data_IF_779219729592
#
_entry.id   IF_779219729592
#
_cell.length_a   1.000
_cell.length_b   1.000
_cell.length_c   1.000
_cell.angle_alpha   90.00
_cell.angle_beta   90.00
_cell.angle_gamma   90.00
#
_symmetry.space_group_name_H-M   'P 1'
#
loop_
_entity.id
_entity.type
_entity.pdbx_description
1 polymer ?
#
# COMPACT_ATOMS: atom_id res chain seq x y z
N UNK A 1 -36.49 -8.72 -29.59
CA UNK A 1 -35.70 -8.07 -28.85
C UNK A 1 -35.84 -7.40 -27.15
N UNK A 2 -36.66 -6.52 -27.04
CA UNK A 2 -36.79 -6.24 -25.98
C UNK A 2 -36.99 -6.88 -24.69
N UNK A 3 -37.24 -8.23 -24.66
CA UNK A 3 -37.43 -9.25 -23.64
C UNK A 3 -35.34 -9.51 -23.28
N UNK A 4 -34.91 -9.58 -24.40
CA UNK A 4 -33.82 -9.75 -23.94
C UNK A 4 -32.39 -8.88 -23.66
N UNK A 5 -32.96 -7.43 -23.55
CA UNK A 5 -32.05 -6.61 -22.71
C UNK A 5 -32.68 -6.76 -21.74
N UNK A 6 -33.73 -6.93 -21.40
CA UNK A 6 -34.68 -6.99 -19.88
C UNK A 6 -33.43 -7.81 -18.53
N UNK A 7 -33.41 -9.20 -19.73
CA UNK A 7 -33.20 -10.55 -19.08
C UNK A 7 -31.05 -10.00 -18.83
N UNK A 8 -30.68 -9.55 -19.62
CA UNK A 8 -29.01 -9.02 -19.57
C UNK A 8 -29.41 -8.11 -18.00
N UNK A 9 -30.25 -6.99 -18.25
CA UNK A 9 -29.86 -6.16 -17.03
C UNK A 9 -30.17 -7.13 -15.59
N UNK A 10 -31.37 -7.53 -16.09
CA UNK A 10 -31.38 -8.44 -14.19
C UNK A 10 -29.98 -9.95 -14.35
N UNK A 11 -29.22 -10.08 -15.04
CA UNK A 11 -27.99 -10.64 -14.87
C UNK A 11 -27.50 -10.10 -14.30
N UNK A 12 -26.88 -9.30 -15.06
CA UNK A 12 -26.07 -8.15 -14.17
C UNK A 12 -26.32 -7.15 -12.99
N UNK A 13 -27.10 -7.02 -12.81
CA UNK A 13 -27.94 -6.61 -11.32
C UNK A 13 -27.65 -7.40 -10.45
N UNK A 14 -27.94 -8.63 -10.73
CA UNK A 14 -28.02 -9.57 -9.80
C UNK A 14 -26.33 -10.15 -9.59
N UNK A 15 -25.68 -10.47 -10.39
CA UNK A 15 -23.88 -10.39 -10.28
C UNK A 15 -23.15 -9.55 -8.98
N UNK A 16 -24.02 -7.84 -9.60
CA UNK A 16 -23.03 -6.98 -8.52
C UNK A 16 -24.19 -7.57 -7.34
N UNK A 17 -25.39 -7.94 -7.02
CA UNK A 17 -25.76 -8.16 -5.84
C UNK A 17 -25.29 -9.17 -4.96
N UNK A 18 -25.17 -10.25 -5.92
CA UNK A 18 -24.06 -11.27 -5.30
C UNK A 18 -22.68 -11.12 -4.85
N UNK A 19 -22.20 -10.36 -5.73
CA UNK A 19 -20.57 -10.10 -5.31
C UNK A 19 -20.43 -8.70 -4.17
N UNK A 20 -21.40 -8.33 -3.73
CA UNK A 20 -21.37 -7.29 -2.53
C UNK A 20 -22.06 -8.48 -1.26
N UNK A 21 -22.95 -9.30 -1.48
CA UNK A 21 -23.00 -10.21 -0.57
C UNK A 21 -22.45 -11.49 0.32
N UNK A 22 -21.53 -11.32 -0.84
CA UNK A 22 -20.49 -12.22 -0.44
C UNK A 22 -19.19 -11.52 0.29
N UNK A 23 -19.01 -10.27 0.14
CA UNK A 23 -18.21 -9.73 1.19
C UNK A 23 -18.02 -9.53 2.75
N UNK A 24 -19.49 -9.94 3.23
CA UNK A 24 -19.92 -9.45 4.95
C UNK A 24 -19.88 -10.54 5.17
N UNK A 25 -18.84 -12.04 5.43
CA UNK A 25 -19.00 -12.40 6.61
C UNK A 25 -17.83 -11.35 7.93
N UNK A 26 -18.32 -11.23 8.80
CA UNK A 26 -17.77 -10.88 9.94
C UNK A 26 -17.33 -11.29 10.28
N UNK A 27 -15.98 -11.69 10.63
CA UNK A 27 -14.57 -12.62 11.31
C UNK A 27 -14.25 -11.31 12.22
N UNK A 28 -14.24 -12.03 13.61
CA UNK A 28 -14.50 -11.01 14.98
C UNK A 28 -12.75 -10.62 14.59
N UNK A 29 -12.63 -9.40 14.70
CA UNK A 29 -11.19 -8.08 14.88
C UNK A 29 -10.89 -8.79 16.03
N UNK A 30 -9.79 -9.76 16.55
CA UNK A 30 -9.16 -9.71 17.44
C UNK A 30 -8.55 -11.06 17.68
N UNK A 31 -7.41 -11.47 16.82
CA UNK A 31 -6.91 -12.66 16.87
C UNK A 31 -5.70 -13.11 15.51
N UNK A 32 -4.65 -12.77 15.98
CA UNK A 32 -3.35 -13.01 15.06
C UNK A 32 -3.01 -14.14 14.75
N UNK A 33 -2.96 -14.93 13.14
CA UNK A 33 -1.94 -15.60 13.54
C UNK A 33 -2.20 -16.48 12.00
N UNK A 34 -2.07 -15.35 11.27
CA UNK A 34 -1.64 -15.88 9.96
C UNK A 34 -0.11 -16.87 9.60
N UNK A 35 -0.04 -17.92 8.92
CA UNK A 35 1.13 -18.35 8.58
C UNK A 35 2.61 -17.21 7.93
N UNK A 36 2.83 -16.67 8.30
CA UNK A 36 3.93 -16.04 7.90
C UNK A 36 4.64 -16.75 7.20
N UNK A 37 5.45 -15.67 6.55
CA UNK A 37 6.34 -16.60 5.21
C UNK A 37 8.02 -16.76 6.23
N UNK A 38 8.13 -18.21 6.71
CA UNK A 38 9.11 -18.50 7.55
C UNK A 38 10.62 -18.59 6.54
N UNK A 39 11.40 -17.51 6.71
CA UNK A 39 12.80 -17.74 6.66
C UNK A 39 13.07 -18.28 5.15
N UNK A 40 13.85 -16.79 3.93
CA UNK A 40 14.82 -17.53 3.60
C UNK A 40 15.76 -16.49 3.92
N UNK A 41 17.12 -16.12 3.50
CA UNK A 41 18.38 -15.31 3.75
C UNK A 41 17.54 -14.01 3.45
N UNK A 42 18.39 -12.47 3.36
CA UNK A 42 18.47 -11.46 2.44
C UNK A 42 17.99 -11.59 1.27
N UNK A 43 18.30 -13.11 0.80
CA UNK A 43 17.67 -13.28 -0.49
C UNK A 43 16.21 -13.79 -0.86
N UNK A 44 15.81 -13.96 0.47
CA UNK A 44 14.44 -14.10 0.61
C UNK A 44 13.16 -13.16 0.32
N UNK A 45 13.84 -11.33 -0.02
CA UNK A 45 13.28 -10.40 0.58
C UNK A 45 12.54 -10.43 -1.42
N UNK A 46 13.47 -11.19 -2.19
CA UNK A 46 12.83 -11.25 -3.61
C UNK A 46 11.51 -12.16 -4.03
N UNK A 47 11.40 -12.62 -2.65
CA UNK A 47 10.13 -13.70 -2.55
C UNK A 47 9.38 -12.94 -1.96
N UNK A 48 8.89 -12.09 -1.69
CA UNK A 48 8.08 -10.63 -1.23
C UNK A 48 7.53 -10.01 -2.33
N UNK A 49 6.23 -9.82 -2.74
CA UNK A 49 5.65 -8.77 -3.14
C UNK A 49 5.77 -7.93 -3.04
N UNK A 50 6.40 -7.05 -3.68
CA UNK A 50 6.47 -5.24 -3.59
C UNK A 50 5.87 -4.57 -4.56
N UNK A 51 5.92 -3.39 -5.14
CA UNK A 51 5.22 -2.26 -5.65
C UNK A 51 6.08 -1.29 -5.89
N UNK A 52 5.96 -0.48 -7.06
CA UNK A 52 6.75 0.26 -7.26
C UNK A 52 5.24 1.39 -7.76
N UNK A 53 5.33 3.16 -7.67
CA UNK A 53 4.66 3.88 -8.08
C UNK A 53 5.13 4.18 -9.51
N UNK A 54 4.16 4.43 -10.34
CA UNK A 54 4.40 5.13 -11.47
C UNK A 54 3.54 6.50 -11.43
N UNK A 55 4.48 7.34 -12.48
CA UNK A 55 3.27 8.59 -12.54
C UNK A 55 3.59 9.09 -13.95
N UNK A 56 2.37 9.05 -14.88
CA UNK A 56 2.79 9.19 -16.55
C UNK A 56 3.24 8.70 -17.10
N UNK A 57 3.45 7.36 -17.00
CA UNK A 57 4.05 5.98 -17.68
C UNK A 57 5.75 6.10 -17.34
N UNK A 58 6.33 5.97 -16.13
CA UNK A 58 7.40 6.42 -15.62
C UNK A 58 7.54 5.73 -14.27
N UNK A 59 8.25 4.81 -14.23
CA UNK A 59 8.64 4.39 -12.88
C UNK A 59 9.37 5.66 -11.80
N UNK A 60 9.11 5.81 -10.86
CA UNK A 60 9.52 6.54 -9.61
C UNK A 60 10.50 5.29 -8.93
N UNK A 61 10.71 6.42 -8.12
CA UNK A 61 11.46 5.94 -6.85
C UNK A 61 11.03 5.00 -5.77
N UNK A 62 9.75 5.48 -5.66
CA UNK A 62 8.86 5.38 -4.21
C UNK A 62 8.06 3.57 -4.74
N UNK A 63 8.61 3.37 -3.56
CA UNK A 63 8.05 1.99 -3.55
C UNK A 63 6.53 1.89 -2.36
N UNK A 64 5.96 0.92 -2.76
CA UNK A 64 4.25 0.86 -2.20
C UNK A 64 4.45 -0.15 -1.37
N UNK A 65 4.12 -0.16 -0.25
CA UNK A 65 4.20 -0.86 0.74
C UNK A 65 2.62 -1.70 0.70
N UNK A 66 2.60 -2.72 -0.20
CA UNK A 66 1.25 -2.99 -0.70
C UNK A 66 0.38 -3.74 1.15
N UNK A 67 -0.82 -3.88 1.09
CA UNK A 67 -1.59 -4.06 1.91
C UNK A 67 -2.25 -5.46 1.75
N UNK A 68 -2.82 -5.38 0.53
CA UNK A 68 -3.66 -6.63 -0.25
C UNK A 68 -3.30 -6.09 -1.59
N UNK A 69 -4.61 -7.07 -2.30
CA UNK A 69 -4.56 -6.85 -3.86
C UNK A 69 -5.46 -5.40 -4.22
N UNK A 70 -5.44 -5.05 -3.51
CA UNK A 70 -6.73 -3.43 -3.73
C UNK A 70 -5.71 -2.15 -2.56
N UNK A 71 -5.00 -2.76 -2.56
CA UNK A 71 -4.33 -1.10 -1.72
C UNK A 71 -2.98 -1.13 -1.00
N UNK A 72 -2.31 0.08 -0.76
CA UNK A 72 -1.12 0.00 0.04
C UNK A 72 -0.83 1.71 0.14
N UNK A 73 0.19 1.59 1.53
CA UNK A 73 0.75 3.06 1.86
C UNK A 73 1.72 2.85 0.64
N UNK A 74 2.11 4.50 0.23
CA UNK A 74 3.47 5.42 -0.53
C UNK A 74 3.74 6.57 0.60
N UNK A 75 4.61 7.04 0.28
CA UNK A 75 5.22 8.66 1.34
C UNK A 75 4.64 9.22 0.12
N UNK A 76 3.94 10.73 0.94
CA UNK A 76 2.91 11.44 0.24
C UNK A 76 3.97 12.45 -0.68
N UNK A 77 5.02 12.67 -0.35
CA UNK A 77 5.72 13.48 -1.15
C UNK A 77 6.23 12.76 -2.58
N UNK A 78 5.91 11.67 -3.16
CA UNK A 78 5.40 10.70 -4.07
C UNK A 78 4.81 11.26 -5.22
N UNK A 79 3.31 12.32 -4.56
CA UNK A 79 2.34 12.31 -5.50
C UNK A 79 2.53 13.77 -5.80
N UNK A 80 1.49 14.33 -6.32
CA UNK A 80 1.73 16.04 -7.12
C UNK A 80 0.08 16.27 -6.03
N UNK A 81 0.50 17.75 -6.12
CA UNK A 81 -0.67 18.44 -5.67
C UNK A 81 -1.07 19.48 -6.35
N UNK A 82 -2.62 19.68 -5.86
CA UNK A 82 -3.40 21.10 -6.74
C UNK A 82 -2.77 21.92 -5.66
N UNK A 83 -3.50 23.05 -6.31
CA UNK A 83 -3.26 24.24 -5.35
C UNK A 83 -3.84 24.09 -3.79
N UNK A 84 -5.16 23.62 -3.66
CA UNK A 84 -5.83 23.14 -2.81
C UNK A 84 -5.18 21.88 -2.03
N UNK A 85 -4.34 21.49 -2.35
CA UNK A 85 -3.56 20.62 -0.99
C UNK A 85 -4.45 19.20 -1.24
N UNK A 86 -5.36 18.80 -2.43
CA UNK A 86 -5.71 17.62 -3.13
C UNK A 86 -4.71 16.93 -3.95
N UNK A 87 -4.60 15.47 -4.36
CA UNK A 87 -3.65 15.10 -5.22
C UNK A 87 -4.52 15.26 -6.46
N UNK A 88 -3.52 15.94 -6.80
CA UNK A 88 -3.59 15.70 -8.34
C UNK A 88 -3.70 14.39 -9.75
N UNK A 89 -5.09 13.57 -9.35
CA UNK A 89 -5.70 12.67 -10.31
C UNK A 89 -5.56 12.97 -11.82
N UNK A 90 -5.20 14.25 -12.03
CA UNK A 90 -5.15 14.34 -13.76
C UNK A 90 -3.62 13.84 -14.46
N UNK A 91 -2.58 13.47 -13.20
CA UNK A 91 -1.92 12.83 -13.53
C UNK A 91 -2.05 11.20 -13.26
N UNK A 92 -1.72 10.75 -14.23
CA UNK A 92 -1.80 8.88 -14.70
C UNK A 92 -0.94 8.52 -13.22
N UNK A 93 -1.37 7.66 -12.26
CA UNK A 93 -0.61 7.06 -11.10
C UNK A 93 -0.85 5.73 -11.23
N UNK A 94 -0.09 4.70 -11.55
CA UNK A 94 -0.28 3.27 -11.72
C UNK A 94 0.65 2.67 -10.45
N UNK A 95 0.43 1.51 -10.44
CA UNK A 95 1.09 0.77 -9.24
C UNK A 95 1.53 -0.48 -10.16
N UNK A 96 3.08 -1.11 -9.96
CA UNK A 96 3.33 -1.61 -10.76
C UNK A 96 3.84 -2.72 -9.71
N UNK A 97 3.12 -4.60 -9.73
CA UNK A 97 3.09 -5.28 -8.50
C UNK A 97 4.03 -5.86 -8.92
N UNK A 98 5.36 -6.85 -7.96
CA UNK A 98 5.67 -8.22 -8.24
C UNK A 98 4.87 -9.32 -7.79
N UNK A 99 5.26 -10.12 -7.90
CA UNK A 99 4.36 -11.75 -7.86
C UNK A 99 5.45 -11.73 -6.32
N UNK A 100 6.12 -11.29 -6.30
CA UNK A 100 7.73 -11.97 -5.44
C UNK A 100 8.64 -12.72 -6.31
N UNK A 101 8.58 -12.25 -7.53
CA UNK A 101 10.08 -12.90 -8.12
C UNK A 101 10.27 -11.61 -9.23
N UNK A 102 11.24 -12.05 -10.25
CA UNK A 102 11.27 -11.00 -11.06
C UNK A 102 10.22 -10.80 -11.92
N UNK A 103 9.39 -11.20 -11.43
CA UNK A 103 8.34 -11.16 -12.69
C UNK A 103 6.97 -9.94 -12.34
N UNK A 104 6.42 -9.58 -13.08
CA UNK A 104 5.60 -8.86 -13.06
C UNK A 104 3.99 -9.45 -12.66
N UNK A 105 3.54 -9.08 -11.57
CA UNK A 105 1.90 -9.21 -12.04
C UNK A 105 0.64 -8.31 -12.88
N UNK A 106 1.73 -6.86 -13.05
CA UNK A 106 0.84 -6.09 -13.40
C UNK A 106 1.00 -4.79 -13.43
N UNK A 107 0.30 -3.80 -14.12
CA UNK A 107 0.15 -2.58 -13.78
C UNK A 107 -1.04 -2.02 -13.82
N UNK A 108 -1.32 -1.81 -12.48
CA UNK A 108 -3.07 -1.53 -12.16
C UNK A 108 -2.73 0.46 -12.04
N UNK A 109 -3.38 0.51 -12.12
CA UNK A 109 -4.25 2.04 -12.42
C UNK A 109 -4.91 2.52 -10.79
N UNK A 110 -4.27 3.51 -10.44
CA UNK A 110 -4.96 3.91 -8.96
C UNK A 110 -5.63 4.69 -9.23
N UNK A 111 -7.12 4.28 -8.83
CA UNK A 111 -8.53 4.88 -8.61
C UNK A 111 -8.32 6.05 -7.78
N UNK A 112 -7.36 5.54 -6.68
CA UNK A 112 -7.66 7.26 -5.64
C UNK A 112 -6.08 6.89 -4.80
N UNK A 113 -6.30 8.33 -4.24
CA UNK A 113 -4.93 8.76 -3.51
C UNK A 113 -5.49 9.52 -2.22
N UNK A 114 -4.87 8.95 -1.25
CA UNK A 114 -5.29 10.23 0.02
C UNK A 114 -4.49 10.04 0.91
N UNK A 115 -4.06 10.89 1.13
CA UNK A 115 -2.32 12.12 1.36
C UNK A 115 -2.89 11.99 3.18
N UNK A 116 -2.46 11.67 4.23
CA UNK A 116 -2.38 11.96 5.38
C UNK A 116 -3.39 12.97 5.92
N UNK A 117 -4.11 13.48 6.47
CA UNK A 117 -4.89 14.93 7.05
C UNK A 117 -3.66 15.79 7.27
N UNK A 118 -2.56 15.31 7.92
CA UNK A 118 -1.79 16.05 8.99
C UNK A 118 -0.39 16.20 7.91
N UNK A 119 -0.64 15.86 6.28
CA UNK A 119 0.71 15.76 5.85
C UNK A 119 1.45 17.30 6.11
N UNK A 120 2.62 17.41 6.19
CA UNK A 120 3.25 18.45 6.02
C UNK A 120 4.65 18.63 4.61
N UNK A 121 4.44 19.09 3.24
CA UNK A 121 4.81 18.94 2.47
C UNK A 121 6.58 19.63 3.23
N UNK A 122 6.96 20.76 4.28
CA UNK A 122 7.41 21.66 4.58
C UNK A 122 8.55 20.66 5.06
N UNK A 123 8.01 19.95 6.31
CA UNK A 123 8.59 19.20 7.71
C UNK A 123 8.65 17.85 6.85
N UNK A 124 7.98 17.34 5.92
CA UNK A 124 8.04 15.98 5.86
C UNK A 124 7.21 15.06 6.91
N UNK A 125 6.73 15.81 8.21
CA UNK A 125 5.78 15.08 9.33
C UNK A 125 4.41 14.67 8.38
N UNK A 126 4.04 12.90 8.58
CA UNK A 126 3.15 12.38 8.97
C UNK A 126 3.17 12.10 6.70
N UNK A 127 4.01 11.99 6.42
CA UNK A 127 4.47 11.88 4.95
C UNK A 127 4.15 10.32 4.55
N UNK A 128 2.83 10.29 4.87
CA UNK A 128 2.25 8.84 4.14
C UNK A 128 0.95 9.18 3.90
N UNK A 129 0.94 8.21 2.50
CA UNK A 129 -0.59 8.30 1.91
C UNK A 129 -1.03 7.21 1.38
N UNK A 130 -2.37 7.03 1.06
CA UNK A 130 -3.16 5.40 0.97
C UNK A 130 -3.64 5.56 -0.10
N UNK A 131 -3.29 4.76 -1.55
CA UNK A 131 -3.20 4.19 -2.57
C UNK A 131 -4.51 3.05 -2.68
N UNK A 132 -5.73 3.14 -3.07
CA UNK A 132 -6.56 2.58 -4.21
C UNK A 132 -6.32 2.24 -5.54
N UNK A 133 -6.12 0.84 -5.67
CA UNK A 133 -5.89 -0.06 -6.79
C UNK A 133 -6.85 -1.02 -7.45
N UNK A 134 -6.81 -1.89 -8.39
CA UNK A 134 -7.49 -3.19 -7.92
C UNK A 134 -6.08 -4.19 -9.01
N UNK A 135 -5.87 -5.06 -8.36
CA UNK A 135 -5.19 -5.69 -9.38
C UNK A 135 -5.67 -7.01 -10.31
N UNK A 136 -7.16 -6.91 -10.53
CA UNK A 136 -7.91 -8.18 -10.79
C UNK A 136 -8.04 -9.64 -10.16
N UNK A 137 -7.14 -10.06 -9.05
CA UNK A 137 -6.69 -11.16 -8.73
C UNK A 137 -8.28 -11.81 -8.04
N UNK A 138 -8.64 -12.86 -8.70
CA UNK A 138 -9.60 -13.54 -8.21
C UNK A 138 -9.69 -14.13 -6.32
N UNK A 139 -8.27 -14.16 -5.66
CA UNK A 139 -8.28 -14.45 -4.46
C UNK A 139 -7.39 -13.12 -3.85
N UNK A 140 -8.10 -12.84 -2.99
CA UNK A 140 -7.78 -11.76 -1.48
C UNK A 140 -6.34 -12.03 -0.79
N UNK A 141 -5.24 -11.34 -1.56
CA UNK A 141 -4.23 -11.71 -0.59
C UNK A 141 -3.58 -10.48 0.06
N UNK A 142 -3.27 -10.93 1.36
CA UNK A 142 -2.91 -9.80 2.81
C UNK A 142 -1.29 -9.86 2.89
N UNK A 143 -1.38 -8.79 3.11
CA UNK A 143 0.94 -8.70 3.22
C UNK A 143 0.73 -7.76 4.74
N UNK A 144 1.46 -8.46 5.60
CA UNK A 144 1.48 -7.99 7.04
C UNK A 144 2.38 -6.63 7.37
N UNK A 145 1.80 -5.80 8.29
CA UNK A 145 2.72 -4.62 8.55
C UNK A 145 3.37 -5.04 10.13
N UNK A 146 4.66 -5.21 9.63
CA UNK A 146 5.18 -5.47 11.21
C UNK A 146 5.21 -3.85 11.87
N UNK A 147 5.06 -4.73 12.95
CA UNK A 147 4.14 -3.53 14.23
C UNK A 147 5.05 -3.46 15.39
N UNK A 148 5.56 -4.38 15.99
CA UNK A 148 6.15 -4.18 17.04
C UNK A 148 7.58 -3.88 16.68
N UNK A 149 8.45 -3.06 17.10
CA UNK A 149 9.90 -3.08 16.89
C UNK A 149 10.79 -3.74 18.01
N UNK A 150 10.31 -3.38 19.23
CA UNK A 150 10.77 -4.09 20.00
C UNK A 150 11.28 -5.51 19.70
N UNK A 151 10.21 -6.05 18.99
CA UNK A 151 10.08 -8.04 18.74
C UNK A 151 11.46 -7.94 17.14
N UNK A 152 12.02 -7.29 17.33
CA UNK A 152 12.68 -6.95 15.32
C UNK A 152 14.28 -7.21 16.15
N UNK A 153 14.52 -8.44 15.52
CA UNK A 153 16.15 -9.14 16.13
C UNK A 153 16.98 -8.07 14.71
N UNK A 154 16.48 -7.92 13.42
CA UNK A 154 17.01 -6.79 12.57
C UNK A 154 15.91 -5.78 11.78
N UNK A 155 16.75 -5.05 11.26
CA UNK A 155 16.31 -4.63 10.16
C UNK A 155 16.86 -4.19 8.89
N UNK A 156 16.43 -4.91 7.51
CA UNK A 156 16.10 -4.76 6.38
C UNK A 156 15.73 -3.78 5.57
N UNK A 157 16.81 -2.44 5.22
CA UNK A 157 16.34 -1.26 4.35
C UNK A 157 16.44 -2.36 2.38
N UNK A 158 15.47 -1.96 2.19
CA UNK A 158 15.21 -2.68 0.62
C UNK A 158 15.03 -1.68 -0.04
N UNK A 159 15.34 -2.06 -1.48
CA UNK A 159 15.31 -0.90 -2.99
C UNK A 159 15.18 -2.16 -3.34
N UNK A 160 13.53 -1.47 -4.49
CA UNK A 160 13.24 -2.32 -5.75
C UNK A 160 13.23 -1.51 -6.76
N UNK A 161 13.99 -1.77 -7.78
CA UNK A 161 13.66 -0.98 -9.45
C UNK A 161 12.94 -1.50 -10.35
N UNK A 162 12.79 -0.85 -11.65
CA UNK A 162 12.47 -1.67 -12.75
C UNK A 162 13.64 -1.02 -13.46
N UNK A 163 13.87 -1.72 -14.81
CA UNK A 163 14.45 -1.02 -16.08
C UNK A 163 13.29 -0.25 -17.05
N UNK A 164 13.83 0.81 -17.62
CA UNK A 164 13.07 1.07 -18.55
C UNK A 164 12.87 0.41 -19.77
N UNK A 165 12.36 -0.74 -19.60
CA UNK A 165 12.41 -1.72 -20.74
C UNK A 165 10.61 -1.13 -21.55
N UNK A 166 10.54 -1.11 -22.86
CA UNK A 166 9.62 -1.27 -23.68
C UNK A 166 9.07 -2.62 -24.16
N UNK A 167 7.23 -2.90 -23.69
CA UNK A 167 6.40 -2.15 -23.70
C UNK A 167 5.66 -2.53 -22.03
N UNK A 168 6.52 -2.99 -21.70
CA UNK A 168 6.25 -3.32 -19.70
C UNK A 168 7.88 -3.98 -19.05
N UNK A 169 8.21 -3.11 -18.03
CA UNK A 169 9.14 -2.75 -17.41
C UNK A 169 9.66 -3.93 -16.49
N UNK A 170 10.60 -4.38 -16.92
CA UNK A 170 11.29 -5.53 -15.99
C UNK A 170 11.59 -5.44 -14.60
N UNK A 171 11.76 -6.15 -13.87
CA UNK A 171 12.19 -6.01 -12.14
C UNK A 171 13.63 -6.08 -12.55
N UNK A 172 14.09 -5.32 -11.33
CA UNK A 172 15.36 -5.67 -11.42
C UNK A 172 15.57 -6.55 -10.17
N UNK A 173 16.71 -7.07 -9.57
CA UNK A 173 16.77 -7.79 -8.50
C UNK A 173 16.55 -6.89 -7.09
N UNK A 174 15.92 -7.15 -6.30
CA UNK A 174 15.82 -6.07 -5.08
C UNK A 174 17.04 -6.39 -4.27
N UNK A 175 17.69 -4.97 -4.02
CA UNK A 175 18.57 -4.45 -3.41
C UNK A 175 18.57 -4.84 -1.99
N UNK A 176 19.38 -5.52 -0.66
CA UNK A 176 18.60 -5.56 0.58
C UNK A 176 19.98 -5.58 1.32
N UNK A 177 19.97 -4.58 2.30
CA UNK A 177 21.13 -4.26 3.48
C UNK A 177 20.44 -4.50 4.58
N UNK A 178 21.40 -4.92 5.80
CA UNK A 178 20.87 -5.50 7.15
C UNK A 178 21.45 -4.24 7.82
N UNK A 179 20.35 -3.37 8.90
CA UNK A 179 20.91 -2.30 9.04
C UNK A 179 22.22 -2.58 9.84
N UNK A 180 23.53 -1.36 9.73
CA UNK A 180 24.51 -1.39 11.06
C UNK A 180 24.58 -0.53 11.72
N UNK A 181 25.12 -0.45 13.19
CA UNK A 181 25.19 0.21 14.07
C UNK A 181 24.01 1.12 14.53
N UNK A 182 23.72 2.07 15.59
CA UNK A 182 22.80 3.12 16.37
C UNK A 182 23.32 4.63 15.92
N UNK A 183 22.99 5.05 15.13
CA UNK A 183 22.83 6.59 14.58
C UNK A 183 21.37 7.43 15.01
N UNK A 184 21.12 7.20 16.05
CA UNK A 184 19.64 7.12 16.45
C UNK A 184 20.47 9.27 16.92
N UNK A 185 21.30 9.10 17.85
CA UNK A 185 21.90 10.88 18.55
C UNK A 185 22.27 11.78 16.74
N UNK A 186 22.88 11.00 16.10
CA UNK A 186 23.29 11.48 14.83
C UNK A 186 21.81 12.48 14.08
N UNK A 187 21.00 11.34 13.53
CA UNK A 187 19.71 11.11 13.21
C UNK A 187 18.54 12.53 13.51
N UNK A 188 18.65 12.70 15.08
CA UNK A 188 18.16 13.43 15.80
C UNK A 188 18.69 14.76 15.68
N UNK A 189 20.47 14.87 16.22
CA UNK A 189 20.67 16.26 15.68
C UNK A 189 20.72 16.91 14.22
N UNK A 190 20.35 15.85 13.28
CA UNK A 190 20.48 16.17 12.48
C UNK A 190 19.02 16.67 11.96
N UNK A 191 17.52 16.27 11.91
CA UNK A 191 16.36 16.50 11.76
C UNK A 191 15.39 16.41 13.25
N UNK A 192 15.10 17.83 13.63
CA UNK A 192 14.10 18.22 14.42
C UNK A 192 12.79 17.21 14.54
N UNK A 193 12.53 17.04 13.46
CA UNK A 193 11.38 15.88 13.22
C UNK A 193 11.50 14.63 13.80
N UNK A 194 12.63 14.13 13.30
CA UNK A 194 13.43 13.09 14.12
C UNK A 194 13.09 12.83 15.88
N UNK A 195 13.93 13.80 15.79
CA UNK A 195 14.10 13.84 17.72
C UNK A 195 12.73 14.27 18.54
N UNK A 196 11.80 15.06 17.85
CA UNK A 196 10.61 14.87 18.48
C UNK A 196 9.52 13.54 18.04
N UNK A 197 9.75 12.33 17.21
CA UNK A 197 9.15 11.33 17.05
C UNK A 197 9.94 9.97 16.51
N UNK A 198 10.83 9.74 17.65
CA UNK A 198 11.54 8.95 17.53
C UNK A 198 10.94 7.42 17.35
N UNK A 199 9.86 6.61 18.30
CA UNK A 199 9.06 6.01 17.98
C UNK A 199 8.20 5.81 16.89
N UNK A 200 8.08 7.07 15.46
CA UNK A 200 7.64 7.02 14.62
C UNK A 200 8.35 7.08 13.20
N UNK A 201 9.89 7.61 13.13
CA UNK A 201 10.76 7.20 12.32
C UNK A 201 11.79 5.63 12.57
N UNK A 202 12.37 5.40 11.29
CA UNK A 202 14.08 4.58 11.88
C UNK A 202 15.01 5.65 11.12
N UNK A 203 16.06 5.82 11.37
CA UNK A 203 16.73 6.21 10.56
C UNK A 203 18.05 5.82 10.50
N UNK A 204 18.34 5.92 8.92
CA UNK A 204 20.06 5.18 8.66
C UNK A 204 20.53 5.86 7.76
N UNK A 205 22.02 5.63 7.98
CA UNK A 205 22.59 6.53 7.05
C UNK A 205 23.28 5.46 5.38
N UNK A 206 22.68 4.18 5.36
CA UNK A 206 22.58 3.47 4.71
C UNK A 206 22.10 3.95 2.78
N UNK A 207 22.67 3.48 1.91
CA UNK A 207 22.52 3.40 0.83
C UNK A 207 22.47 2.78 -0.14
N UNK A 208 22.09 2.93 -1.22
CA UNK A 208 22.10 1.88 -2.43
C UNK A 208 22.89 2.58 -3.50
N UNK A 209 23.56 2.05 -4.27
CA UNK A 209 24.15 2.70 -5.58
C UNK A 209 23.77 1.90 -6.66
N UNK A 210 23.28 2.89 -7.31
CA UNK A 210 22.80 2.96 -8.66
C UNK A 210 23.54 2.69 -9.96
N UNK A 211 23.27 2.15 -10.77
CA UNK A 211 24.17 2.74 -12.34
C UNK A 211 24.58 3.84 -12.44
N UNK A 212 23.87 5.09 -11.81
CA UNK A 212 24.13 6.40 -12.05
C UNK A 212 25.20 6.85 -11.15
N UNK A 213 26.25 6.25 -10.42
CA UNK A 213 27.07 6.79 -9.25
C UNK A 213 26.51 7.46 -8.41
N UNK A 214 25.43 8.18 -8.12
CA UNK A 214 24.48 8.59 -7.42
C UNK A 214 23.77 7.32 -6.46
N UNK A 215 24.23 7.39 -5.07
CA UNK A 215 23.68 6.45 -4.27
C UNK A 215 22.71 7.30 -3.50
N UNK A 216 21.79 6.38 -3.57
CA UNK A 216 19.79 6.30 -3.20
C UNK A 216 19.65 5.89 -1.79
N UNK A 217 18.75 6.63 -0.96
CA UNK A 217 18.23 5.99 0.14
C UNK A 217 17.56 4.93 -0.74
N UNK A 218 17.46 3.78 0.33
CA UNK A 218 16.36 2.54 0.13
C UNK A 218 15.13 2.71 0.22
N UNK A 219 14.22 2.30 -0.45
CA UNK A 219 12.66 2.35 -0.34
C UNK A 219 11.67 2.48 0.81
N UNK A 220 12.01 1.16 1.27
CA UNK A 220 11.29 0.67 2.44
C UNK A 220 12.05 0.34 3.37
N UNK A 221 11.35 -0.26 4.60
CA UNK A 221 12.63 -1.00 5.90
C UNK A 221 11.13 -2.41 6.22
N UNK A 222 12.19 -3.28 6.35
CA UNK A 222 11.41 -4.50 6.91
C UNK A 222 11.80 -5.20 8.11
N UNK A 223 10.69 -5.04 8.96
CA UNK A 223 10.98 -5.57 10.70
C UNK A 223 11.56 -7.08 10.65
N UNK A 224 12.67 -7.66 10.93
CA UNK A 224 12.80 -9.17 11.22
C UNK A 224 12.74 -9.79 12.49
N UNK A 225 11.91 -10.71 12.58
CA UNK A 225 11.90 -11.45 14.06
C UNK A 225 11.61 -12.87 13.36
N UNK A 226 12.87 -13.64 13.33
CA UNK A 226 13.63 -14.82 13.08
C UNK A 226 12.26 -16.26 13.45
N UNK A 227 11.71 -16.44 12.15
CA UNK A 227 11.82 -16.64 11.09
C UNK A 227 11.45 -15.77 10.11
N UNK A 228 10.35 -15.12 10.51
CA UNK A 228 9.34 -13.78 9.92
C UNK A 228 10.03 -12.64 9.70
N UNK A 229 9.72 -11.74 8.35
CA UNK A 229 9.82 -10.67 8.04
C UNK A 229 8.41 -10.05 7.34
N UNK A 230 8.48 -8.68 7.73
CA UNK A 230 6.96 -7.61 7.37
C UNK A 230 7.27 -6.55 6.80
N UNK A 231 6.70 -5.91 5.87
CA UNK A 231 6.95 -4.57 5.51
C UNK A 231 6.75 -3.54 6.75
N UNK A 232 7.81 -2.64 7.12
CA UNK A 232 7.35 -1.88 8.06
C UNK A 232 7.45 -0.59 8.28
N UNK A 233 8.27 0.02 7.63
CA UNK A 233 8.46 1.17 7.34
C UNK A 233 8.38 1.58 5.91
N UNK A 234 8.38 3.03 5.51
CA UNK A 234 8.57 3.52 3.50
C UNK A 234 9.52 4.78 3.93
N UNK A 235 10.56 5.10 3.26
CA UNK A 235 11.16 6.01 2.71
C UNK A 235 10.59 7.22 2.94
N UNK A 236 10.79 8.50 3.90
CA UNK A 236 10.10 9.51 4.14
C UNK A 236 10.43 10.49 3.16
N UNK A 237 12.17 11.04 3.57
CA UNK A 237 13.00 11.77 3.31
C UNK A 237 14.24 11.55 3.85
N UNK A 238 15.17 12.31 3.35
CA UNK A 238 17.05 12.55 3.61
C UNK A 238 17.35 13.67 4.43
N UNK A 239 17.97 13.95 5.46
CA UNK A 239 18.71 15.47 5.66
C UNK A 239 20.41 14.93 4.98
N UNK A 240 20.65 16.13 3.78
CA UNK A 240 22.01 15.59 3.50
C UNK A 240 23.05 16.96 3.49
N UNK A 241 24.07 16.68 4.50
CA UNK A 241 24.53 17.38 4.67
C UNK A 241 26.01 17.52 3.23
N UNK A 242 26.04 18.59 2.88
CA UNK A 242 27.11 18.65 1.44
C UNK A 242 26.41 19.64 0.14
N UNK A 243 26.75 19.10 -0.67
CA UNK A 243 26.15 20.18 -1.78
C UNK A 243 24.85 19.30 -2.63
N UNK A 244 24.55 17.95 -2.21
CA UNK A 244 22.99 17.70 -2.69
C UNK A 244 23.34 15.82 -2.81
N UNK A 245 21.91 15.35 -3.18
CA UNK A 245 22.12 14.02 -2.98
C UNK A 245 22.91 13.09 -3.78
N UNK A 246 23.83 13.30 -5.23
CA UNK A 246 24.67 12.73 -5.26
C UNK A 246 26.43 13.60 -4.75
N UNK A 247 26.54 14.13 -3.99
CA UNK A 247 27.29 15.08 -3.61
C UNK A 247 27.58 15.50 -2.41
N UNK A 248 27.09 14.37 -1.19
CA UNK A 248 27.12 14.80 0.05
C UNK A 248 28.20 14.32 1.04
N UNK A 249 28.69 14.91 2.28
CA UNK A 249 29.77 14.02 3.34
C UNK A 249 28.84 13.53 4.30
N UNK A 250 27.55 13.57 4.56
CA UNK A 250 26.93 13.14 5.14
C UNK A 250 25.23 12.85 5.02
N UNK A 251 24.23 12.12 4.73
CA UNK A 251 23.45 11.60 4.50
C UNK A 251 22.80 10.73 5.54
N UNK A 252 21.18 11.05 5.87
CA UNK A 252 20.51 10.37 7.12
C UNK A 252 19.04 9.89 6.23
N UNK A 253 19.03 8.82 6.33
CA UNK A 253 17.43 8.94 5.34
C UNK A 253 16.61 8.37 7.14
N UNK A 254 15.59 8.83 6.55
CA UNK A 254 14.49 8.87 7.18
C UNK A 254 12.92 7.49 6.87
N UNK A 255 12.60 6.89 7.73
CA UNK A 255 11.33 6.17 7.52
C UNK A 255 10.27 6.27 8.01
N UNK A 256 9.44 6.26 7.70
CA UNK A 256 8.18 6.68 8.50
C UNK A 256 7.65 4.88 8.72
N UNK A 257 7.24 4.91 10.21
CA UNK A 257 6.75 3.59 10.84
C UNK A 257 5.37 3.57 10.33
N UNK A 258 5.15 2.24 9.43
CA UNK A 258 3.74 2.39 9.37
C UNK A 258 2.77 1.59 10.04
N UNK A 259 3.56 0.99 11.71
CA UNK A 259 2.81 0.69 12.80
C UNK A 259 1.41 2.12 12.99
N UNK A 260 2.33 2.87 13.36
CA UNK A 260 1.51 4.53 13.89
C UNK A 260 0.31 5.10 13.14
N UNK A 261 0.28 3.95 12.31
CA UNK A 261 -0.50 4.40 10.74
C UNK A 261 -2.16 3.17 10.34
N UNK A 262 -1.58 2.61 11.64
CA UNK A 262 -2.74 1.63 10.61
C UNK A 262 -4.05 1.49 11.02
N UNK A 263 -4.45 2.54 11.97
CA UNK A 263 -6.10 2.78 12.42
C UNK A 263 -6.52 3.68 11.53
N UNK A 264 -5.75 4.56 10.92
CA UNK A 264 -5.70 5.63 9.58
C UNK A 264 -5.91 5.24 7.82
N UNK A 265 -5.06 4.49 7.84
CA UNK A 265 -5.30 3.57 6.38
C UNK A 265 -6.62 2.87 6.20
N UNK A 266 -6.91 1.99 7.77
CA UNK A 266 -8.17 1.47 7.73
C UNK A 266 -8.93 1.89 7.42
N UNK A 267 -9.35 2.91 8.03
CA UNK A 267 -10.30 3.77 8.00
C UNK A 267 -10.15 4.78 6.76
N UNK A 268 -9.27 4.79 6.00
CA UNK A 268 -9.50 5.55 4.72
C UNK A 268 -9.49 4.34 3.96
N UNK A 269 -9.15 2.93 3.92
CA UNK A 269 -9.88 1.59 2.85
C UNK A 269 -11.11 1.50 3.38
N UNK A 270 -11.72 1.53 4.55
CA UNK A 270 -12.91 0.83 5.09
C UNK A 270 -12.41 -0.93 5.22
N UNK A 271 -11.32 -0.63 5.56
CA UNK A 271 -10.64 -2.26 5.09
C UNK A 271 -9.89 -2.56 6.90
N UNK A 272 -9.94 -3.73 6.84
CA UNK A 272 -9.01 -4.02 8.31
C UNK A 272 -6.98 -4.25 7.69
N UNK A 273 -6.62 -3.44 8.33
CA UNK A 273 -4.45 -3.91 7.50
C UNK A 273 -4.41 -4.61 8.61
N UNK A 274 -3.48 -5.70 7.96
CA UNK A 274 -3.66 -6.49 8.88
C UNK A 274 -2.09 -6.04 9.32
N UNK A 275 -1.52 -6.76 10.58
CA UNK A 275 -0.05 -6.44 11.32
C UNK A 275 0.04 -8.09 12.21
N UNK A 276 2.24 -7.51 11.65
CA UNK A 276 2.37 -8.77 12.56
C UNK A 276 3.14 -8.34 13.81
N UNK A 277 2.98 -9.19 14.78
CA UNK A 277 3.87 -9.06 15.98
C UNK A 277 3.43 -10.56 16.14
N UNK A 278 4.75 -10.59 17.17
CA UNK A 278 4.94 -12.47 17.63
C UNK A 278 4.62 -12.67 18.93
N UNK A 279 4.93 -11.74 20.01
CA UNK A 279 4.43 -11.95 21.25
C UNK A 279 2.35 -11.33 21.45
N UNK A 280 2.00 -11.02 20.68
CA UNK A 280 0.64 -10.64 20.65
C UNK A 280 0.31 -9.81 21.91
N UNK A 281 1.47 -9.21 22.60
CA UNK A 281 1.09 -8.48 23.06
C UNK A 281 1.35 -6.46 23.37
N UNK A 282 1.60 -6.41 21.59
CA UNK A 282 1.65 -4.80 20.90
C UNK A 282 0.29 -4.74 21.10
N UNK A 283 0.12 -3.71 21.90
CA UNK A 283 -1.26 -2.79 21.59
C UNK A 283 -1.08 -1.72 20.23
N UNK A 284 -1.74 -2.08 19.21
CA UNK A 284 -2.09 -1.10 18.30
C UNK A 284 -2.38 0.15 18.46
N UNK A 285 -1.77 1.29 18.03
CA UNK A 285 -2.33 2.83 17.88
C UNK A 285 -3.62 2.82 16.88
N UNK A 286 -4.75 2.83 17.89
CA UNK A 286 -5.89 2.69 17.53
C UNK A 286 -6.49 4.00 17.22
N UNK A 287 -5.70 5.13 17.29
CA UNK A 287 -6.20 6.59 16.70
C UNK A 287 -6.37 6.46 15.40
N UNK A 288 -7.72 6.98 15.09
CA UNK A 288 -7.87 7.30 13.02
C UNK A 288 -6.62 8.77 12.88
N UNK A 289 -6.46 9.41 14.05
CA UNK A 289 -6.57 10.65 13.71
C UNK A 289 -4.96 11.10 14.25
N UNK A 290 -4.62 9.94 14.40
CA UNK A 290 -2.95 9.97 14.76
C UNK A 290 -2.08 10.88 13.70
N UNK A 291 -0.91 11.42 14.19
CA UNK A 291 -0.27 12.59 14.14
C UNK A 291 1.33 12.61 14.95
N UNK A 292 2.13 12.78 13.89
CA UNK A 292 3.45 13.18 14.60
C UNK A 292 3.23 14.69 14.92
N UNK A 293 4.33 14.81 16.06
CA UNK A 293 4.61 16.41 16.50
C UNK A 293 5.69 17.20 15.32
N UNK A 294 5.17 18.28 15.14
CA UNK A 294 5.58 18.48 14.42
C UNK A 294 6.40 20.19 14.73
N UNK A 295 7.49 19.61 14.74
CA UNK A 295 9.03 20.44 15.76
C UNK A 295 8.71 21.98 15.10
N UNK A 296 9.34 23.16 15.83
CA UNK A 296 9.91 24.40 15.34
C UNK A 296 11.16 24.24 14.56
N UNK A 297 12.20 23.53 14.57
CA UNK A 297 13.42 23.44 14.46
C UNK A 297 13.46 23.24 12.89
N UNK A 298 14.69 23.46 12.19
CA UNK A 298 15.19 23.28 10.89
C UNK A 298 15.81 22.26 11.28
N UNK A 299 15.89 21.31 9.79
CA UNK A 299 17.16 20.40 9.77
C UNK A 299 18.51 21.25 9.76
N UNK A 300 19.44 20.64 9.72
CA UNK A 300 21.00 20.64 9.90
C UNK A 300 21.60 20.63 8.05
N UNK A 301 20.68 20.31 7.63
CA UNK A 301 21.28 20.48 6.15
C UNK A 301 19.81 20.39 5.13
N UNK A 302 20.28 20.45 4.09
CA UNK A 302 19.20 19.87 2.54
C UNK A 302 18.51 19.05 2.92
N UNK A 303 16.93 19.00 3.04
CA UNK A 303 15.77 17.69 3.16
C UNK A 303 15.63 17.85 1.78
N UNK A 304 15.65 16.13 1.13
CA UNK A 304 14.88 15.97 -0.20
C UNK A 304 14.26 14.89 0.24
N UNK A 305 13.03 14.17 -0.85
CA UNK A 305 12.40 13.27 -0.90
C UNK A 305 11.48 13.02 -1.89
N UNK A 306 10.98 12.03 -2.08
CA UNK A 306 9.38 11.64 -2.91
C UNK A 306 10.56 11.10 -4.20
N UNK A 307 10.26 11.29 -5.71
CA UNK A 307 10.57 10.71 -6.61
C UNK A 307 12.44 11.19 -6.92
N UNK A 308 12.88 10.53 -6.49
CA UNK A 308 14.84 10.53 -6.52
C UNK A 308 14.85 10.33 -8.00
N UNK A 309 14.32 9.35 -8.57
CA UNK A 309 14.84 9.25 -10.21
C UNK A 309 14.58 10.30 -10.75
N UNK A 310 13.95 11.00 -10.67
CA UNK A 310 13.60 12.17 -11.67
C UNK A 310 14.24 13.80 -11.40
N UNK A 311 14.79 13.70 -9.83
CA UNK A 311 16.24 14.50 -9.20
C UNK A 311 17.55 14.44 -9.46
N UNK A 312 17.87 13.67 -10.56
CA UNK A 312 19.22 13.67 -10.88
C UNK A 312 19.26 14.92 -11.48
N UNK A 313 20.73 15.79 -10.87
CA UNK A 313 20.87 17.33 -11.16
C UNK A 313 21.04 17.10 -12.58
N UNK A 314 19.79 18.04 -13.14
CA UNK A 314 19.75 18.65 -14.23
C UNK A 314 21.39 18.85 -14.83
N UNK A 315 22.37 18.38 -15.10
CA UNK A 315 23.60 19.57 -14.99
C UNK A 315 23.08 21.28 -15.02
N UNK A 316 23.32 21.46 -13.98
CA UNK A 316 23.15 23.07 -14.05
C UNK A 316 23.65 23.66 -15.33
N UNK A 317 23.03 24.70 -15.74
CA UNK A 317 23.80 25.37 -16.93
C UNK A 317 24.79 25.84 -16.55
N UNK A 318 26.02 25.42 -17.30
CA UNK A 318 27.53 25.67 -17.01
C UNK A 318 27.45 26.52 -16.78
N UNK A 319 27.77 27.73 -15.69
CA UNK A 319 27.65 29.21 -15.74
C UNK A 319 29.02 29.55 -16.62
N UNK A 320 28.26 30.57 -18.15
CA UNK A 320 29.03 30.72 -18.60
C UNK A 320 29.69 31.79 -17.94
N UNK A 321 31.67 31.83 -18.03
CA UNK A 321 32.29 32.55 -17.35
C UNK A 321 31.57 33.95 -17.64
N UNK A 322 31.62 34.55 -16.03
CA UNK A 322 30.98 36.09 -16.57
C UNK A 322 32.54 37.38 -16.76
N UNK A 323 32.48 37.31 -17.96
CA UNK A 323 33.61 38.36 -18.48
C UNK A 323 33.16 39.55 -17.50
N UNK A 324 33.63 39.39 -16.56
CA UNK A 324 34.15 41.07 -15.94
C UNK A 324 34.51 42.20 -17.05
N UNK A 325 33.42 42.47 -18.00
CA UNK A 325 34.08 43.60 -18.72
C UNK A 325 33.55 44.45 -18.97
N UNK A 326 33.62 46.08 -18.08
CA UNK A 326 32.95 47.41 -18.30
C UNK A 326 33.80 48.51 -19.01
N UNK A 327 33.20 49.87 -19.37
CA UNK A 327 32.72 49.73 -20.43
C UNK A 327 33.16 50.64 -21.31
N UNK A 328 32.68 50.65 -22.77
CA UNK A 328 33.44 51.45 -23.78
C UNK A 328 32.26 52.00 -24.52
N UNK A 329 31.44 53.33 -24.00
CA UNK A 329 30.29 53.94 -24.89
C UNK A 329 31.34 54.11 -26.91
N UNK A 330 30.30 53.61 -27.89
CA UNK A 330 29.75 54.60 -28.82
C UNK A 330 29.01 54.25 -29.56
N UNK A 331 28.46 54.91 -30.99
CA UNK A 331 27.42 54.79 -32.08
C UNK A 331 26.56 53.95 -32.71
N UNK A 332 25.50 54.30 -32.48
CA UNK A 332 24.79 55.14 -33.17
C UNK A 332 24.73 54.17 -34.64
N UNK A 333 23.61 53.31 -35.55
CA UNK A 333 23.17 52.98 -36.65
C UNK A 333 22.34 52.54 -36.67
N UNK A 334 20.73 52.74 -36.73
CA UNK A 334 20.06 52.92 -37.61
C UNK A 334 19.85 51.13 -38.67
N UNK A 335 19.00 50.89 -39.60
CA UNK A 335 18.64 49.36 -40.50
C UNK A 335 18.10 48.75 -39.89
N UNK A 336 16.94 47.83 -40.31
CA UNK A 336 15.72 47.91 -40.97
C UNK A 336 14.54 47.16 -40.92
N UNK A 337 13.68 48.00 -41.30
CA UNK A 337 12.36 46.50 -41.42
C UNK A 337 12.54 45.37 -42.55
N UNK A 338 11.68 44.68 -41.87
CA UNK A 338 10.94 43.32 -42.98
C UNK A 338 10.10 42.78 -41.53
N UNK A 339 8.72 42.84 -41.97
CA UNK A 339 7.81 42.52 -42.92
C UNK A 339 7.31 41.14 -43.64
N UNK A 340 6.50 40.48 -43.23
CA UNK A 340 6.02 39.42 -44.26
C UNK A 340 5.15 38.55 -43.11
N UNK A 341 4.22 37.87 -42.98
CA UNK A 341 2.97 37.59 -43.65
C UNK A 341 1.80 36.51 -42.90
N UNK A 342 0.57 36.67 -42.76
CA UNK A 342 -0.12 35.57 -42.35
C UNK A 342 -0.62 34.50 -43.17
N UNK A 343 -0.32 33.16 -43.24
CA UNK A 343 -0.97 32.24 -43.67
C UNK A 343 -2.39 31.81 -42.73
N UNK A 344 -3.41 32.01 -43.66
CA UNK A 344 -4.54 31.24 -43.37
C UNK A 344 -4.93 30.46 -44.16
N UNK A 345 -5.39 28.94 -43.37
CA UNK A 345 -6.31 28.18 -43.92
C UNK A 345 -7.40 27.70 -43.90
N UNK A 346 -8.73 28.12 -44.17
CA UNK A 346 -10.11 27.01 -43.58
C UNK A 346 -10.03 25.95 -44.72
N UNK A 347 -10.68 25.15 -44.00
CA UNK A 347 -11.31 23.73 -44.10
C UNK A 347 -12.84 23.55 -44.43
N UNK A 348 -13.68 23.64 -44.88
CA UNK A 348 -15.13 23.27 -44.59
C UNK A 348 -15.35 21.91 -45.00
N UNK A 349 -16.04 21.28 -44.10
CA UNK A 349 -17.20 20.53 -44.99
C UNK A 349 -18.57 20.07 -44.45
N UNK A 350 -19.30 19.86 -45.03
CA UNK A 350 -20.64 19.28 -44.00
C UNK A 350 -21.13 18.31 -44.36
N UNK A 351 -21.72 17.42 -43.42
CA UNK A 351 -22.08 16.62 -43.78
C UNK A 351 -24.14 15.93 -43.42
N UNK A 352 -24.86 16.69 -44.20
CA UNK A 352 -26.16 16.24 -43.83
C UNK A 352 -26.37 14.67 -43.70
N UNK A 353 -27.28 13.97 -42.49
CA UNK A 353 -28.09 13.62 -43.05
C UNK A 353 -29.68 12.93 -41.84
N UNK A 354 -31.01 13.13 -41.95
CA UNK A 354 -32.02 12.22 -41.95
C UNK A 354 -32.41 12.16 -40.69
N UNK A 355 -33.27 13.47 -40.27
CA UNK A 355 -34.74 12.74 -39.40
C UNK A 355 -35.05 11.39 -40.25
N UNK A 356 -35.60 10.43 -39.17
CA UNK A 356 -36.48 9.76 -39.90
C UNK A 356 -37.43 9.58 -38.38
N UNK A 357 -38.84 10.12 -37.91
CA UNK A 357 -39.21 9.66 -37.33
C UNK A 357 -40.24 8.77 -36.91
N UNK A 358 -39.94 8.23 -35.85
CA UNK A 358 -40.27 6.56 -35.81
C UNK A 358 -41.25 6.67 -34.76
N UNK A 359 -42.68 6.33 -35.75
CA UNK A 359 -43.46 5.86 -35.28
C UNK A 359 -43.75 5.33 -33.88
N UNK A 360 -44.18 5.87 -32.67
CA UNK A 360 -44.66 4.99 -31.62
C UNK A 360 -45.53 4.28 -31.93
N UNK A 361 -45.82 2.93 -31.74
CA UNK A 361 -47.00 1.97 -32.25
C UNK A 361 -46.55 1.42 -30.77
N UNK A 362 -47.98 1.79 -29.96
CA UNK A 362 -48.46 1.07 -28.79
C UNK A 362 -48.63 -0.08 -28.79
N UNK A 363 -47.36 -0.60 -28.52
CA UNK A 363 -47.53 -2.43 -27.95
C UNK A 363 -48.50 -2.40 -27.08
N UNK A 364 -49.56 -3.42 -26.70
CA UNK A 364 -50.35 -3.55 -25.90
C UNK A 364 -49.11 -4.59 -24.97
N UNK A 365 -48.77 -4.53 -24.05
CA UNK A 365 -48.23 -5.28 -23.13
C UNK A 365 -49.17 -6.58 -22.48
N UNK A 366 -49.49 -7.61 -22.98
CA UNK A 366 -49.83 -8.67 -23.40
C UNK A 366 -49.88 -8.83 -21.47
N UNK A 367 -50.93 -8.73 -20.65
CA UNK A 367 -50.63 -9.06 -18.97
C UNK A 367 -50.63 -10.63 -18.61
N UNK A 368 -50.80 -11.70 -19.64
CA UNK A 368 -50.77 -12.68 -19.19
C UNK A 368 -48.84 -13.01 -18.76
N UNK A 369 -48.05 -12.19 -19.65
CA UNK A 369 -46.89 -12.57 -19.19
C UNK A 369 -46.51 -12.30 -17.62
N UNK A 370 -46.72 -11.01 -17.54
CA UNK A 370 -46.82 -10.11 -16.20
C UNK A 370 -46.66 -11.28 -15.25
N UNK A 371 -48.16 -11.91 -15.26
CA UNK A 371 -48.59 -12.76 -13.99
C UNK A 371 -46.86 -13.76 -13.60
N UNK A 372 -46.85 -14.40 -14.71
CA UNK A 372 -46.26 -15.60 -15.03
C UNK A 372 -44.32 -15.32 -14.37
N UNK A 373 -43.94 -13.86 -14.25
CA UNK A 373 -42.49 -13.12 -13.66
C UNK A 373 -43.03 -13.23 -12.65
N UNK A 374 -44.31 -12.85 -12.22
CA UNK A 374 -44.10 -12.58 -10.42
C UNK A 374 -44.20 -13.75 -9.71
N UNK A 375 -44.85 -15.11 -10.45
CA UNK A 375 -44.65 -16.56 -9.97
C UNK A 375 -43.68 -16.89 -9.49
N UNK A 376 -42.41 -16.94 -10.71
CA UNK A 376 -40.41 -17.01 -10.68
C UNK A 376 -40.07 -16.35 -9.63
N UNK A 377 -40.69 -15.18 -9.75
CA UNK A 377 -39.89 -14.14 -8.62
C UNK A 377 -39.86 -14.36 -7.27
N UNK A 378 -41.42 -14.79 -6.79
CA UNK A 378 -42.44 -15.12 -5.83
C UNK A 378 -41.13 -16.48 -5.07
N UNK A 379 -41.02 -17.39 -6.00
CA UNK A 379 -40.45 -18.77 -5.80
C UNK A 379 -38.96 -18.49 -5.54
N UNK A 380 -38.51 -17.49 -6.36
CA UNK A 380 -37.05 -17.47 -5.52
C UNK A 380 -36.70 -17.20 -5.01
N UNK A 381 -37.47 -15.75 -4.01
CA UNK A 381 -37.33 -15.26 -3.13
C UNK A 381 -37.48 -16.52 -1.38
N UNK A 382 -38.57 -17.44 -1.64
CA UNK A 382 -39.20 -18.38 -0.88
C UNK A 382 -37.92 -19.13 -0.64
N UNK A 383 -37.14 -19.69 -1.85
CA UNK A 383 -35.94 -20.61 -1.95
C UNK A 383 -34.82 -20.10 -1.04
N UNK A 384 -34.19 -18.30 -1.23
CA UNK A 384 -34.01 -17.96 -0.38
C UNK A 384 -34.07 -17.81 0.99
N UNK A 385 -35.17 -17.90 1.07
CA UNK A 385 -35.41 -17.31 3.04
C UNK A 385 -35.43 -18.65 3.36
N UNK A 386 -35.76 -19.68 2.80
CA UNK A 386 -35.96 -21.11 3.19
C UNK A 386 -34.01 -21.40 3.34
N UNK A 387 -33.31 -21.46 2.47
CA UNK A 387 -31.91 -21.50 2.54
C UNK A 387 -31.33 -20.83 4.10
N UNK A 388 -31.68 -19.42 3.95
CA UNK A 388 -31.09 -18.63 5.14
C UNK A 388 -32.14 -19.54 6.51
N UNK A 389 -33.04 -19.67 6.45
CA UNK A 389 -33.75 -20.04 7.60
C UNK A 389 -32.62 -21.19 8.32
N UNK A 390 -32.79 -22.44 7.28
CA UNK A 390 -32.09 -23.84 7.16
C UNK A 390 -30.69 -23.77 7.58
N UNK A 391 -29.96 -22.41 7.20
CA UNK A 391 -28.59 -21.67 7.43
C UNK A 391 -28.76 -21.34 9.50
N UNK A 392 -29.59 -20.87 9.36
CA UNK A 392 -29.72 -20.25 11.04
C UNK A 392 -30.32 -21.48 11.72
N UNK A 393 -31.01 -22.09 11.74
CA UNK A 393 -31.33 -23.22 12.19
C UNK A 393 -29.82 -24.24 12.95
N UNK A 394 -29.03 -24.46 12.32
CA UNK A 394 -27.81 -25.23 12.46
C UNK A 394 -27.26 -24.08 13.77
N UNK A 395 -26.67 -23.02 13.70
CA UNK A 395 -26.26 -22.27 14.50
C UNK A 395 -26.73 -22.31 16.21
N UNK A 396 -28.09 -22.02 16.28
CA UNK A 396 -28.69 -22.50 17.18
C UNK A 396 -28.75 -23.43 18.48
N UNK A 397 -28.61 -24.68 17.32
CA UNK A 397 -28.00 -25.81 18.22
C UNK A 397 -26.39 -26.28 18.70
N UNK A 398 -25.63 -25.34 18.16
CA UNK A 398 -24.30 -25.08 18.41
C UNK A 398 -24.42 -24.13 19.85
N UNK A 399 -24.88 -23.08 19.66
CA UNK A 399 -25.21 -21.98 21.14
C UNK A 399 -25.95 -22.71 21.96
N UNK A 400 -27.17 -23.85 22.04
CA UNK A 400 -27.22 -24.72 22.92
C UNK A 400 -25.86 -25.92 23.14
N UNK A 401 -25.45 -26.34 22.70
CA UNK A 401 -24.21 -27.10 23.44
C UNK A 401 -23.22 -26.18 24.02
N UNK A 402 -22.97 -25.08 23.76
CA UNK A 402 -21.89 -24.26 24.21
C UNK A 402 -22.61 -23.91 25.31
N UNK A 403 -24.10 -24.05 26.02
CA UNK A 403 -23.98 -22.92 27.05
C UNK A 403 -24.30 -24.42 28.45
N UNK A 404 -24.67 -25.42 27.63
CA UNK A 404 -25.06 -26.53 28.36
C UNK A 404 -23.57 -27.17 30.09
N UNK A 405 -22.01 -26.43 29.69
CA UNK A 405 -21.21 -27.31 30.20
C UNK A 405 -20.49 -26.47 30.78
N UNK A 406 -20.88 -25.60 31.37
CA UNK A 406 -20.43 -24.39 32.36
C UNK A 406 -20.84 -23.81 33.91
N UNK A 407 -21.31 -24.83 34.46
CA UNK A 407 -21.89 -24.49 35.64
C UNK A 407 -21.89 -26.00 36.84
N UNK A 408 -20.02 -25.97 36.76
CA UNK A 408 -20.28 -26.96 38.26
C UNK A 408 -19.62 -25.67 39.42
N UNK A 409 -19.85 -25.15 40.15
CA UNK A 409 -20.03 -25.44 41.32
C UNK A 409 -18.52 -25.18 42.22
N UNK A 410 -18.39 -24.67 42.62
CA UNK A 410 -17.63 -24.14 44.15
C UNK A 410 -17.70 -22.69 44.57
N UNK A 411 -18.44 -22.75 45.61
CA UNK A 411 -18.20 -21.37 46.36
C UNK A 411 -17.35 -21.34 47.41
N UNK A 412 -16.50 -20.42 47.26
CA UNK A 412 -15.68 -20.22 49.23
C UNK A 412 -15.06 -18.41 48.78
N UNK A 413 -16.19 -18.27 50.01
CA UNK A 413 -16.48 -17.11 50.19
C UNK A 413 -15.64 -16.50 50.64
N UNK A 414 -13.92 -16.37 50.95
CA UNK A 414 -13.03 -15.94 51.95
C UNK A 414 -11.53 -15.40 50.94
N UNK A 415 -12.25 -14.69 49.73
CA UNK A 415 -11.16 -13.60 49.10
C UNK A 415 -11.94 -12.51 48.52
N UNK A 416 -11.39 -11.84 49.80
CA UNK A 416 -11.97 -10.41 49.41
C UNK A 416 -10.34 -9.52 48.95
N UNK A 417 -9.69 -9.36 48.36
CA UNK A 417 -9.08 -8.01 48.05
C UNK A 417 -8.07 -8.40 46.81
N UNK A 418 -7.73 -6.92 45.80
CA UNK A 418 -7.32 -6.58 44.67
C UNK A 418 -8.15 -7.15 43.40
N UNK A 419 -8.82 -6.54 42.68
CA UNK A 419 -7.96 -5.46 41.51
C UNK A 419 -8.06 -6.04 40.07
N UNK A 420 -9.08 -6.29 39.13
CA UNK A 420 -8.97 -5.89 37.68
C UNK A 420 -7.79 -6.54 36.96
N UNK A 421 -8.09 -8.03 36.82
CA UNK A 421 -7.43 -8.93 36.11
C UNK A 421 -7.98 -9.95 36.15
N UNK A 422 -8.63 -10.67 35.16
CA UNK A 422 -9.06 -11.85 34.34
C UNK A 422 -9.96 -12.12 33.71
N UNK A 423 -9.81 -11.67 32.39
CA UNK A 423 -10.76 -12.42 31.41
C UNK A 423 -9.73 -12.98 30.04
N UNK A 424 -8.91 -13.64 30.30
CA UNK A 424 -8.14 -13.97 28.91
C UNK A 424 -7.47 -15.37 29.30
N UNK A 425 -7.83 -16.12 30.32
CA UNK A 425 -6.76 -17.69 30.29
C UNK A 425 -8.22 -18.41 29.62
N UNK A 426 -9.03 -18.43 29.52
CA UNK A 426 -10.10 -20.09 29.08
C UNK A 426 -9.95 -20.45 27.78
N UNK A 427 -8.95 -19.87 27.01
CA UNK A 427 -8.91 -19.99 25.41
C UNK A 427 -7.26 -20.96 25.22
N UNK A 428 -6.30 -20.84 26.12
CA UNK A 428 -5.40 -21.53 26.04
C UNK A 428 -5.24 -23.18 26.47
N UNK A 429 -5.87 -23.48 27.16
CA UNK A 429 -5.79 -24.74 27.63
C UNK A 429 -6.52 -26.08 27.03
N UNK A 430 -7.44 -25.39 26.30
CA UNK A 430 -7.85 -26.94 25.01
C UNK A 430 -7.17 -27.26 23.91
N UNK A 431 -6.23 -26.48 23.64
CA UNK A 431 -5.45 -27.10 22.55
C UNK A 431 -4.39 -28.19 22.88
N UNK A 432 -4.18 -27.90 24.30
CA UNK A 432 -2.68 -29.22 24.31
C UNK A 432 -3.07 -30.37 24.04
N UNK A 433 -4.11 -31.11 23.75
CA UNK A 433 -4.76 -32.60 23.74
C UNK A 433 -4.17 -33.35 22.30
N UNK A 434 -4.27 -32.39 21.01
CA UNK A 434 -4.20 -33.09 19.89
C UNK A 434 -3.22 -33.22 19.20
N UNK A 435 -2.36 -32.43 19.44
CA UNK A 435 -0.99 -32.19 18.26
C UNK A 435 0.24 -33.31 18.33
N UNK A 436 0.15 -34.36 19.24
CA UNK A 436 1.10 -35.53 19.67
C UNK A 436 0.80 -36.77 18.31
N UNK A 437 -0.12 -37.10 17.24
CA UNK A 437 -0.39 -38.03 16.79
C UNK A 437 -0.02 -37.70 15.27
N UNK A 438 0.24 -36.52 14.88
CA UNK A 438 0.89 -36.47 13.30
C UNK A 438 2.87 -36.03 13.26
N UNK A 439 3.73 -36.78 14.00
CA UNK A 439 4.94 -36.51 13.82
C UNK A 439 5.11 -37.83 13.10
N UNK A 440 5.16 -37.87 11.83
CA UNK A 440 5.58 -39.52 11.22
C UNK A 440 4.99 -39.42 9.61
N UNK A 441 5.82 -39.20 8.89
CA UNK A 441 6.30 -39.24 7.45
C UNK A 441 6.56 -37.78 6.35
N UNK A 442 7.93 -37.55 7.05
CA UNK A 442 8.42 -37.15 5.71
C UNK A 442 9.34 -38.25 5.17
N UNK A 443 8.74 -38.29 3.33
CA UNK A 443 9.76 -38.19 2.80
C UNK A 443 10.62 -37.37 1.99
N UNK A 444 11.76 -38.35 2.94
CA UNK A 444 12.99 -37.70 2.03
C UNK A 444 13.27 -38.28 0.82
N UNK A 445 13.18 -37.56 -0.56
CA UNK A 445 13.72 -38.55 -1.27
C UNK A 445 15.33 -38.82 -1.70
N UNK A 446 15.55 -39.86 -2.09
CA UNK A 446 16.76 -40.21 -1.94
C UNK A 446 18.24 -39.53 -3.13
N UNK A 447 17.45 -38.37 -3.52
CA UNK A 447 18.87 -37.70 -4.07
C UNK A 447 18.89 -36.64 -3.25
N UNK A 448 18.91 -36.34 -2.37
CA UNK A 448 19.66 -35.80 -1.04
C UNK A 448 20.43 -36.12 -0.15
N UNK A 449 20.56 -37.34 0.09
CA UNK A 449 21.74 -38.57 0.41
C UNK A 449 22.67 -38.34 0.18
N UNK A 450 22.89 -38.37 -1.23
CA UNK A 450 24.45 -38.44 -1.86
C UNK A 450 25.27 -37.22 -1.98
N UNK A 451 24.69 -36.15 -1.33
CA UNK A 451 25.31 -34.66 -1.08
C UNK A 451 26.12 -34.53 -0.27
N UNK A 452 25.86 -35.58 1.07
CA UNK A 452 26.26 -35.40 2.52
C UNK A 452 27.27 -36.16 2.80
N UNK A 453 28.19 -37.04 2.08
CA UNK A 453 29.14 -37.93 2.23
C UNK A 453 30.50 -38.61 1.36
N UNK A 454 30.49 -36.64 1.09
CA UNK A 454 31.93 -36.64 0.40
C UNK A 454 32.25 -35.03 0.50
#
# INVERSE_FOLDING_TARGET
MKVANYLSLLATGLSLFVANAMAETDEPAAGQQSRLLKRLETSAITKQKGAILFANGKPTSCEVALNSNLMGYVAANCLSYMPDGSVDMSKKYQVMVSDGTTTSLGMFDVSSATPHFKYDPTTFANNLAFLKFNTGATRLWKNYIGANRADWTSKFFVSRGVNNGSPMPAWNPAQAVVESGDITAQCASASPLFASNTNDFVCTSQVVTTSSACALPYSSMYGVRDPDLAVAALYSHSVIIGDGLCKYTQIYNYYTLLSSYLEWGGNVAKATIYLYVADGKYVNNNNPNYSMVIPSGKPTGLVVGGDLSGNSPKPSPSSSPSSSSTPTSTTTSTTTSTTTSPSSSPSSSPTNDSNAGQKTEKSGINIGIILLIVGVVLLVIAIIAYLLFRRYRKRKEERQRNMGNGVTEYNDPDNIDLGARYSYNSAANSYRGEARNYLGKEMITESERKNYMH
#
